data_IF_645639704516
#
_entry.id   IF_645639704516
#
_cell.length_a   1.000
_cell.length_b   1.000
_cell.length_c   1.000
_cell.angle_alpha   90.00
_cell.angle_beta   90.00
_cell.angle_gamma   90.00
#
_symmetry.space_group_name_H-M   'P 1'
#
loop_
_entity.id
_entity.type
_entity.pdbx_description
1 polymer ?
#
# COMPACT_ATOMS: atom_id res chain seq x y z
N UNK A 1 -36.51 -9.68 12.95
CA UNK A 1 -37.73 -10.74 12.87
C UNK A 1 -37.09 -11.57 11.72
N UNK A 2 -36.49 -11.60 10.14
CA UNK A 2 -35.97 -13.07 9.60
C UNK A 2 -34.49 -13.41 10.16
N UNK A 3 -33.60 -12.35 10.96
CA UNK A 3 -32.29 -13.16 11.68
C UNK A 3 -32.82 -14.11 12.84
N UNK A 4 -33.65 -13.15 13.46
CA UNK A 4 -34.19 -13.81 15.16
C UNK A 4 -34.63 -15.40 14.36
N UNK A 5 -35.89 -15.57 13.28
CA UNK A 5 -36.07 -16.80 12.43
C UNK A 5 -35.06 -17.90 12.09
N UNK A 6 -34.04 -17.17 11.64
CA UNK A 6 -32.96 -17.66 11.08
C UNK A 6 -31.67 -18.17 12.30
N UNK A 7 -32.03 -18.15 13.52
CA UNK A 7 -30.76 -18.45 14.09
C UNK A 7 -30.20 -19.90 14.31
N UNK A 8 -29.26 -19.79 14.64
CA UNK A 8 -28.17 -19.28 14.94
C UNK A 8 -27.74 -18.53 13.75
N UNK A 9 -27.94 -17.50 13.10
CA UNK A 9 -26.92 -16.69 12.44
C UNK A 9 -26.05 -15.29 12.05
N UNK A 10 -25.41 -15.22 11.53
CA UNK A 10 -24.81 -14.27 11.06
C UNK A 10 -25.54 -12.43 10.52
N UNK A 11 -25.55 -11.37 11.14
CA UNK A 11 -25.69 -10.39 9.74
C UNK A 11 -24.39 -9.10 9.63
N UNK A 12 -24.35 -9.50 8.29
CA UNK A 12 -23.01 -8.49 8.33
C UNK A 12 -23.56 -7.08 7.31
N UNK A 13 -23.13 -6.22 7.80
CA UNK A 13 -23.38 -4.83 7.43
C UNK A 13 -22.24 -3.85 6.96
N UNK A 14 -21.62 -4.58 5.74
CA UNK A 14 -20.78 -3.23 5.07
C UNK A 14 -21.18 -1.53 5.39
N UNK A 15 -19.94 -1.09 5.18
CA UNK A 15 -19.96 0.31 4.92
C UNK A 15 -21.26 1.01 6.33
N UNK A 16 -20.75 0.41 7.39
CA UNK A 16 -21.69 1.27 8.39
C UNK A 16 -21.86 2.69 8.75
N UNK A 17 -20.49 3.29 8.54
CA UNK A 17 -20.91 4.44 7.94
C UNK A 17 -21.78 5.23 7.41
N UNK A 18 -22.25 4.42 6.09
CA UNK A 18 -23.13 5.15 5.51
C UNK A 18 -24.59 5.55 6.44
N UNK A 19 -24.79 5.11 6.84
CA UNK A 19 -25.98 4.98 7.95
C UNK A 19 -26.07 5.62 9.38
N UNK A 20 -24.79 5.31 9.94
CA UNK A 20 -23.90 5.42 11.20
C UNK A 20 -23.28 6.84 12.15
N UNK A 21 -23.34 7.89 10.98
CA UNK A 21 -22.75 8.66 11.10
C UNK A 21 -22.74 9.24 12.04
N UNK A 22 -22.26 10.11 12.79
CA UNK A 22 -22.87 11.32 14.05
C UNK A 22 -23.08 12.90 13.06
N UNK A 23 -23.99 13.30 13.33
CA UNK A 23 -24.26 14.37 13.44
C UNK A 23 -23.20 15.30 12.55
N UNK A 24 -23.51 16.18 11.91
CA UNK A 24 -23.25 17.59 11.47
C UNK A 24 -24.46 19.02 11.27
N UNK A 25 -24.20 19.92 11.43
CA UNK A 25 -24.45 21.10 11.48
C UNK A 25 -25.24 21.38 10.20
N UNK A 26 -25.75 20.48 9.16
CA UNK A 26 -26.28 20.42 8.13
C UNK A 26 -27.45 21.01 8.04
N UNK A 27 -28.45 22.15 7.93
CA UNK A 27 -29.54 22.79 7.85
C UNK A 27 -30.13 21.87 6.12
N UNK A 28 -30.72 20.83 6.66
CA UNK A 28 -31.34 19.85 5.19
C UNK A 28 -32.19 18.92 5.20
N UNK A 29 -33.24 18.50 5.34
CA UNK A 29 -34.13 17.62 5.25
C UNK A 29 -33.64 16.30 5.06
N UNK A 30 -32.78 15.90 4.71
CA UNK A 30 -31.82 14.29 4.61
C UNK A 30 -31.69 13.97 6.26
N UNK A 31 -31.26 14.26 7.16
CA UNK A 31 -31.10 14.26 8.19
C UNK A 31 -32.45 13.07 8.94
N UNK A 32 -33.64 13.45 8.82
CA UNK A 32 -34.68 12.82 9.35
C UNK A 32 -34.82 11.26 9.35
N UNK A 33 -34.52 11.13 7.71
CA UNK A 33 -34.56 9.64 7.56
C UNK A 33 -33.32 8.57 8.13
N UNK A 34 -32.35 9.63 7.44
CA UNK A 34 -30.66 8.43 8.64
C UNK A 34 -30.86 8.40 10.00
N UNK A 35 -31.49 9.40 11.04
CA UNK A 35 -31.85 9.30 12.08
C UNK A 35 -32.95 8.25 12.94
N UNK A 36 -33.80 7.93 11.86
CA UNK A 36 -34.70 7.36 11.57
C UNK A 36 -34.35 5.59 11.47
N UNK A 37 -33.73 5.60 10.65
CA UNK A 37 -32.46 3.90 10.21
C UNK A 37 -31.68 4.01 11.54
N UNK A 38 -31.12 4.90 12.12
CA UNK A 38 -30.21 4.40 12.98
C UNK A 38 -30.77 3.97 14.26
N UNK A 39 -32.04 4.85 14.98
CA UNK A 39 -32.87 4.70 15.72
C UNK A 39 -33.15 3.49 15.82
N UNK A 40 -33.99 3.22 14.80
CA UNK A 40 -34.16 1.73 14.66
C UNK A 40 -33.41 0.59 14.24
N UNK A 41 -31.96 0.81 14.33
CA UNK A 41 -31.00 -0.49 14.25
C UNK A 41 -30.64 -0.40 15.80
N UNK A 42 -30.53 0.34 16.47
CA UNK A 42 -29.82 0.92 17.87
C UNK A 42 -31.36 0.01 19.02
N UNK A 43 -32.89 0.53 18.50
CA UNK A 43 -33.55 -0.46 19.40
C UNK A 43 -33.72 -1.79 18.99
N UNK A 44 -33.41 -2.32 17.58
CA UNK A 44 -33.26 -3.62 17.11
C UNK A 44 -31.96 -4.46 17.75
N UNK A 45 -30.96 -3.81 18.05
CA UNK A 45 -29.57 -4.03 18.74
C UNK A 45 -30.46 -4.38 20.04
N UNK A 46 -30.49 -3.22 20.80
CA UNK A 46 -30.93 -3.47 22.47
C UNK A 46 -32.31 -4.78 22.11
N UNK A 47 -32.85 -5.06 21.83
CA UNK A 47 -34.73 -5.62 21.77
C UNK A 47 -33.47 -7.44 21.30
N UNK A 48 -32.03 -7.78 21.49
CA UNK A 48 -32.07 -8.98 21.08
C UNK A 48 -31.69 -9.13 22.78
N UNK A 49 -32.20 -10.12 23.00
CA UNK A 49 -32.17 -11.13 24.52
C UNK A 49 -30.59 -11.54 24.16
N UNK A 50 -30.17 -12.03 24.95
CA UNK A 50 -28.13 -12.48 25.03
C UNK A 50 -28.46 -13.75 24.63
N UNK A 51 -29.60 -14.61 24.24
CA UNK A 51 -29.33 -16.27 24.36
C UNK A 51 -29.88 -16.03 22.77
N UNK A 52 -30.35 -15.09 21.95
CA UNK A 52 -31.31 -15.33 20.85
C UNK A 52 -30.11 -16.02 19.47
N UNK A 53 -29.15 -16.24 19.81
CA UNK A 53 -28.05 -16.97 18.78
C UNK A 53 -27.75 -16.03 17.28
N UNK A 54 -28.00 -14.60 17.31
CA UNK A 54 -27.78 -13.97 16.28
C UNK A 54 -26.35 -13.06 16.71
N UNK A 55 -25.47 -12.82 15.86
CA UNK A 55 -24.26 -12.17 15.65
C UNK A 55 -24.51 -11.27 15.00
N UNK A 56 -24.22 -9.49 14.88
CA UNK A 56 -23.94 -8.70 14.25
C UNK A 56 -22.67 -8.37 14.15
N UNK A 57 -21.81 -8.57 12.23
CA UNK A 57 -20.85 -7.87 12.66
C UNK A 57 -20.78 -6.86 11.49
N UNK A 58 -20.16 -5.73 11.53
CA UNK A 58 -20.26 -4.74 10.54
C UNK A 58 -18.60 -4.07 10.60
N UNK A 59 -18.78 -3.55 9.33
CA UNK A 59 -17.40 -3.09 8.79
C UNK A 59 -17.36 -1.62 8.44
N UNK A 60 -16.47 -0.85 8.58
CA UNK A 60 -16.30 0.54 7.82
C UNK A 60 -14.52 1.03 7.69
N UNK A 61 -14.12 1.94 6.93
CA UNK A 61 -13.39 2.63 6.83
C UNK A 61 -13.00 4.11 7.90
N UNK A 62 -13.85 4.56 8.75
CA UNK A 62 -14.01 5.54 9.30
C UNK A 62 -15.16 5.50 10.67
N UNK A 63 -14.44 5.13 11.17
CA UNK A 63 -14.59 4.42 12.72
C UNK A 63 -14.94 5.99 13.52
N UNK A 64 -14.00 6.98 13.51
CA UNK A 64 -14.25 8.01 13.68
C UNK A 64 -15.35 9.02 13.56
N UNK A 65 -16.10 9.08 12.59
CA UNK A 65 -17.50 9.52 12.41
C UNK A 65 -18.22 8.89 13.13
N UNK A 66 -18.52 7.68 13.47
CA UNK A 66 -19.20 7.14 13.61
C UNK A 66 -20.18 7.30 15.05
N UNK A 67 -21.63 7.37 14.87
CA UNK A 67 -22.13 7.68 16.20
C UNK A 67 -21.84 6.74 17.38
N UNK A 68 -21.31 7.02 18.44
CA UNK A 68 -20.58 6.94 19.92
C UNK A 68 -21.98 6.18 19.99
N UNK A 69 -23.12 6.21 20.18
CA UNK A 69 -24.39 5.02 20.82
C UNK A 69 -23.82 3.89 20.17
N UNK A 70 -23.57 3.75 19.00
CA UNK A 70 -23.27 2.60 18.26
C UNK A 70 -22.55 1.86 19.04
N UNK A 71 -21.15 2.57 19.34
CA UNK A 71 -20.53 1.39 19.77
C UNK A 71 -20.12 1.51 21.70
N UNK A 72 -21.68 1.30 22.19
CA UNK A 72 -21.87 1.09 23.29
C UNK A 72 -22.26 -0.15 24.04
N UNK A 73 -21.82 -0.46 25.31
CA UNK A 73 -21.76 -2.27 25.59
C UNK A 73 -23.16 -2.37 25.07
N UNK A 74 -23.41 -3.76 24.90
CA UNK A 74 -25.14 -4.09 24.59
C UNK A 74 -25.40 -4.35 23.00
N UNK A 75 -24.45 -3.24 21.96
CA UNK A 75 -24.23 -2.93 20.70
C UNK A 75 -23.06 -3.06 19.94
N UNK A 76 -22.38 -2.78 19.30
CA UNK A 76 -20.78 -3.12 18.45
C UNK A 76 -19.87 -3.03 19.93
N UNK A 77 -19.93 -3.64 20.83
CA UNK A 77 -18.97 -3.39 22.18
C UNK A 77 -17.76 -3.73 21.81
N UNK A 78 -17.36 -5.24 20.58
CA UNK A 78 -15.93 -5.35 20.29
C UNK A 78 -16.08 -4.75 19.25
N UNK A 79 -14.86 -4.15 19.02
CA UNK A 79 -14.00 -3.69 18.05
C UNK A 79 -12.50 -4.10 17.70
N UNK A 80 -12.56 -4.43 16.27
CA UNK A 80 -11.10 -5.37 15.99
C UNK A 80 -11.21 -4.82 14.48
N UNK A 81 -9.57 -3.78 14.79
CA UNK A 81 -9.08 -3.17 13.80
C UNK A 81 -7.91 -4.16 12.95
N UNK A 82 -8.54 -4.32 11.66
CA UNK A 82 -7.64 -5.30 10.71
C UNK A 82 -6.53 -3.97 9.66
N UNK A 83 -5.31 -4.08 10.23
CA UNK A 83 -4.38 -3.19 9.79
C UNK A 83 -4.20 -3.75 8.50
N UNK A 84 -3.22 -2.88 7.69
CA UNK A 84 -2.58 -3.73 6.56
C UNK A 84 -1.71 -4.85 7.17
N UNK A 85 -1.36 -5.77 6.31
CA UNK A 85 -0.24 -6.58 6.70
C UNK A 85 1.28 -6.25 6.53
N UNK A 86 2.02 -6.92 7.61
CA UNK A 86 3.44 -7.29 7.35
C UNK A 86 3.85 -8.45 6.50
N UNK A 87 5.18 -8.28 6.40
CA UNK A 87 6.09 -9.02 5.23
C UNK A 87 5.40 -10.21 5.57
N UNK A 88 5.06 -10.89 6.67
CA UNK A 88 4.75 -12.75 6.47
C UNK A 88 3.33 -12.64 5.88
N UNK A 89 2.53 -11.39 6.49
CA UNK A 89 1.14 -11.74 6.11
C UNK A 89 0.91 -11.05 5.23
N UNK A 90 1.79 -10.49 4.00
CA UNK A 90 2.03 -10.41 2.82
C UNK A 90 2.33 -11.47 1.85
N UNK A 91 3.24 -12.51 2.65
CA UNK A 91 3.51 -13.52 2.15
C UNK A 91 2.51 -15.10 1.84
N UNK A 92 1.35 -14.56 3.48
CA UNK A 92 0.56 -15.53 3.27
C UNK A 92 -0.56 -15.23 2.14
N UNK A 93 -0.56 -13.69 2.25
CA UNK A 93 -1.95 -13.42 1.53
C UNK A 93 -1.49 -13.94 -0.47
N UNK A 94 -0.52 -13.83 -0.66
CA UNK A 94 0.35 -14.06 -1.75
C UNK A 94 -0.41 -15.62 -2.36
N UNK A 95 0.45 -16.19 -1.07
CA UNK A 95 0.37 -17.68 -1.12
C UNK A 95 -1.16 -18.46 -1.45
N UNK A 96 -2.33 -17.96 -0.80
CA UNK A 96 -3.88 -18.13 -0.51
C UNK A 96 -4.11 -17.40 -2.48
N UNK A 97 -3.79 -16.76 -2.94
CA UNK A 97 -4.20 -16.22 -3.95
C UNK A 97 -3.09 -16.44 -5.37
N UNK A 98 -2.04 -16.90 -5.29
CA UNK A 98 -1.31 -17.68 -6.01
C UNK A 98 -1.72 -19.04 -6.11
N UNK A 99 -2.51 -20.41 -5.17
CA UNK A 99 -3.23 -21.14 -5.97
C UNK A 99 -3.95 -21.11 -7.05
N UNK A 100 -4.92 -20.03 -7.01
CA UNK A 100 -5.72 -19.81 -8.09
C UNK A 100 -4.68 -19.20 -9.88
N UNK A 101 -3.36 -19.55 -9.66
CA UNK A 101 -3.08 -19.32 -10.82
C UNK A 101 -1.58 -21.02 -11.55
N UNK A 102 -1.45 -21.24 -12.39
CA UNK A 102 -0.11 -21.96 -12.28
C UNK A 102 1.01 -21.65 -12.34
N UNK A 103 1.41 -21.66 -11.26
CA UNK A 103 3.23 -20.91 -11.20
C UNK A 103 4.00 -21.96 -11.73
N UNK A 104 5.27 -21.04 -12.23
CA UNK A 104 6.46 -21.64 -12.02
C UNK A 104 7.52 -21.71 -11.03
N UNK A 105 7.88 -22.45 -11.09
CA UNK A 105 8.63 -23.62 -9.57
C UNK A 105 10.15 -22.02 -9.34
N UNK A 106 10.05 -21.04 -10.36
CA UNK A 106 11.02 -19.90 -10.15
C UNK A 106 10.14 -18.46 -9.23
N UNK A 107 8.98 -18.54 -9.37
CA UNK A 107 8.37 -18.25 -8.22
C UNK A 107 8.37 -18.36 -6.59
N UNK A 108 8.87 -17.17 -6.19
CA UNK A 108 8.92 -16.80 -4.69
C UNK A 108 8.67 -15.70 -4.04
N UNK A 109 7.38 -15.90 -3.31
CA UNK A 109 6.44 -15.04 -2.55
C UNK A 109 6.84 -14.21 -1.35
N UNK A 110 8.41 -15.21 -0.72
CA UNK A 110 8.94 -13.91 0.22
C UNK A 110 9.19 -12.67 -0.49
N UNK A 111 10.02 -12.60 -2.26
CA UNK A 111 10.67 -11.79 -2.61
C UNK A 111 9.76 -10.68 -3.00
N UNK A 112 8.81 -10.83 -3.55
CA UNK A 112 7.32 -10.67 -3.65
C UNK A 112 6.91 -9.85 -2.74
N UNK A 113 7.00 -10.45 -1.73
CA UNK A 113 6.49 -9.62 0.00
C UNK A 113 7.01 -8.75 0.33
N UNK A 114 8.46 -8.85 0.78
CA UNK A 114 9.38 -7.51 0.68
C UNK A 114 9.41 -6.74 -0.31
N UNK A 115 8.79 -6.47 -1.52
CA UNK A 115 8.59 -5.82 -2.42
C UNK A 115 7.34 -5.01 -3.00
N UNK A 116 6.46 -5.18 -1.71
CA UNK A 116 5.43 -4.84 -1.97
C UNK A 116 4.87 -4.11 -0.72
N UNK A 117 5.46 -3.66 -0.08
CA UNK A 117 5.66 -2.73 1.41
C UNK A 117 3.78 -1.61 1.10
N UNK A 118 3.26 -1.58 2.20
CA UNK A 118 1.90 -1.17 2.23
C UNK A 118 1.17 -1.53 1.11
N UNK A 119 0.85 -2.62 0.58
CA UNK A 119 0.06 -3.20 0.14
C UNK A 119 -1.17 -3.54 1.12
N UNK A 120 -2.03 -3.91 0.36
CA UNK A 120 -3.33 -4.17 0.88
C UNK A 120 -3.67 -6.09 0.62
N UNK A 121 -4.61 -6.49 1.05
CA UNK A 121 -4.46 -7.92 0.97
C UNK A 121 -5.42 -7.85 -0.97
N UNK A 122 -6.06 -7.11 -0.69
CA UNK A 122 -6.68 -6.47 -2.46
C UNK A 122 -6.02 -6.01 -3.28
N UNK A 123 -4.79 -5.44 -2.94
CA UNK A 123 -4.23 -5.01 -3.67
C UNK A 123 -2.91 -6.30 -4.40
N UNK A 124 -2.48 -7.09 -3.03
CA UNK A 124 -1.77 -8.61 -3.43
C UNK A 124 -2.40 -9.12 -4.53
N UNK A 125 -3.58 -9.41 -4.05
CA UNK A 125 -4.90 -10.17 -5.30
C UNK A 125 -4.32 -9.52 -6.47
N UNK A 126 -4.80 -8.49 -6.66
CA UNK A 126 -4.52 -7.58 -7.68
C UNK A 126 -3.20 -8.16 -8.55
N UNK A 127 -2.06 -8.19 -7.68
CA UNK A 127 -0.87 -8.30 -8.31
C UNK A 127 -0.61 -9.36 -8.62
N UNK A 128 -1.66 -11.01 -8.07
CA UNK A 128 -1.14 -12.07 -8.79
C UNK A 128 -2.11 -12.06 -9.86
N UNK A 129 -3.26 -11.41 -10.30
CA UNK A 129 -4.18 -11.11 -11.48
C UNK A 129 -3.46 -10.59 -12.66
N UNK A 130 -2.50 -9.64 -12.29
CA UNK A 130 -1.50 -9.19 -13.36
C UNK A 130 -0.67 -9.84 -13.56
N UNK A 131 0.27 -10.76 -13.24
CA UNK A 131 1.15 -11.50 -13.18
C UNK A 131 0.53 -12.50 -14.28
N UNK A 132 -0.62 -12.98 -14.07
CA UNK A 132 -1.31 -14.07 -14.46
C UNK A 132 -1.82 -13.40 -16.73
N UNK A 133 -2.12 -12.22 -16.25
CA UNK A 133 -2.29 -11.09 -17.54
C UNK A 133 -0.77 -10.82 -18.45
N UNK A 134 0.25 -10.91 -17.54
CA UNK A 134 1.78 -10.43 -17.82
C UNK A 134 1.91 -12.03 -18.83
N UNK A 135 1.76 -13.19 -18.25
CA UNK A 135 1.59 -14.58 -18.48
C UNK A 135 1.47 -14.63 -19.55
N UNK A 136 0.00 -14.39 -19.69
CA UNK A 136 -1.17 -14.36 -20.80
C UNK A 136 -0.55 -13.71 -22.23
N UNK A 137 0.17 -12.55 -21.77
CA UNK A 137 0.40 -11.83 -23.13
C UNK A 137 1.49 -12.55 -23.58
N UNK A 138 2.37 -13.16 -22.78
CA UNK A 138 3.62 -13.71 -23.90
C UNK A 138 3.32 -14.88 -24.08
N UNK A 139 1.99 -15.39 -23.86
CA UNK A 139 1.35 -17.22 -24.83
C UNK A 139 1.97 -18.27 -23.52
N UNK A 140 2.41 -17.98 -22.48
CA UNK A 140 3.26 -18.85 -21.70
C UNK A 140 1.96 -19.59 -20.87
N UNK A 141 2.22 -20.66 -20.23
CA UNK A 141 1.31 -21.61 -19.87
C UNK A 141 1.28 -21.43 -17.96
N UNK A 142 2.54 -21.12 -17.84
CA UNK A 142 2.72 -20.72 -16.19
C UNK A 142 2.98 -19.21 -15.76
N UNK A 143 3.00 -18.88 -15.05
CA UNK A 143 3.15 -17.38 -14.35
C UNK A 143 4.61 -17.87 -13.60
N UNK A 144 5.61 -17.02 -14.04
CA UNK A 144 7.05 -17.03 -13.70
C UNK A 144 7.47 -16.03 -12.98
N UNK A 145 8.38 -15.82 -12.16
CA UNK A 145 8.83 -14.84 -11.62
C UNK A 145 9.29 -13.42 -12.10
N UNK A 146 9.23 -12.71 -13.32
CA UNK A 146 9.05 -12.39 -14.35
C UNK A 146 8.02 -11.54 -14.72
N UNK A 147 6.95 -12.46 -14.36
CA UNK A 147 5.37 -11.76 -15.02
C UNK A 147 4.94 -11.38 -13.39
N UNK A 148 5.45 -11.55 -12.41
CA UNK A 148 5.11 -11.03 -10.88
C UNK A 148 5.86 -9.48 -10.89
N UNK A 149 7.39 -9.57 -11.43
CA UNK A 149 8.35 -8.53 -11.30
C UNK A 149 7.52 -7.56 -12.74
N UNK A 150 7.07 -7.51 -13.98
CA UNK A 150 6.73 -6.42 -14.74
C UNK A 150 5.13 -6.17 -14.24
N UNK A 151 4.42 -7.12 -13.38
CA UNK A 151 2.85 -6.44 -12.41
C UNK A 151 3.37 -5.93 -11.84
N UNK A 152 4.36 -5.94 -10.89
CA UNK A 152 4.52 -5.26 -9.21
C UNK A 152 5.12 -4.01 -10.08
N UNK A 153 5.91 -3.60 -11.03
CA UNK A 153 6.90 -2.25 -11.90
C UNK A 153 5.46 -2.06 -12.19
N UNK A 154 4.15 -2.56 -12.99
CA UNK A 154 3.28 -1.90 -13.78
C UNK A 154 2.20 -0.86 -12.85
N UNK A 155 2.05 -1.91 -11.26
CA UNK A 155 0.86 -1.63 -10.54
C UNK A 155 2.39 -0.11 -9.50
N UNK A 156 3.35 -0.38 -9.63
CA UNK A 156 4.07 0.54 -8.75
C UNK A 156 4.11 2.32 -9.63
N UNK A 157 4.66 1.81 -10.95
CA UNK A 157 5.11 3.35 -11.54
C UNK A 157 4.16 3.02 -12.62
N UNK A 158 3.47 2.52 -13.18
CA UNK A 158 2.72 2.60 -14.38
C UNK A 158 3.34 1.92 -15.55
N UNK A 159 2.35 1.43 -16.99
CA UNK A 159 2.97 0.78 -18.00
C UNK A 159 4.01 1.42 -18.52
N UNK A 160 4.77 0.94 -19.29
CA UNK A 160 5.83 0.90 -19.72
C UNK A 160 5.91 1.44 -21.11
N UNK A 161 6.51 2.36 -21.09
CA UNK A 161 6.55 3.76 -22.26
C UNK A 161 7.26 2.94 -23.97
N UNK A 162 6.73 2.21 -24.62
CA UNK A 162 7.77 1.32 -25.46
C UNK A 162 7.59 2.13 -26.57
N UNK A 163 6.85 3.61 -26.84
CA UNK A 163 6.73 4.45 -27.58
C UNK A 163 7.60 5.63 -27.28
N UNK A 164 8.40 5.79 -26.28
CA UNK A 164 8.88 6.88 -26.06
C UNK A 164 10.55 6.74 -26.21
N UNK A 165 10.82 7.49 -27.36
CA UNK A 165 12.12 7.75 -28.09
C UNK A 165 12.96 8.71 -27.42
N UNK A 166 14.31 7.97 -26.64
CA UNK A 166 14.68 9.09 -25.42
C UNK A 166 15.74 9.06 -26.44
N UNK A 167 16.52 10.54 -26.40
CA UNK A 167 17.66 11.04 -26.63
C UNK A 167 18.84 9.86 -25.88
N UNK A 168 19.91 9.90 -26.69
CA UNK A 168 20.83 9.26 -25.92
C UNK A 168 21.32 10.00 -24.79
N UNK A 169 21.60 10.90 -25.14
CA UNK A 169 22.24 12.06 -24.24
C UNK A 169 20.62 12.13 -22.46
N UNK A 170 20.18 12.22 -22.92
CA UNK A 170 18.86 11.62 -21.69
C UNK A 170 18.85 10.09 -21.16
N UNK A 171 18.93 9.50 -22.02
CA UNK A 171 19.53 7.75 -21.16
C UNK A 171 20.84 7.89 -20.94
N UNK A 172 21.94 8.31 -20.81
CA UNK A 172 23.29 8.60 -20.30
C UNK A 172 22.78 9.12 -18.79
N UNK A 173 21.96 10.27 -19.05
CA UNK A 173 22.22 11.29 -17.77
C UNK A 173 21.39 10.41 -16.73
N UNK A 174 19.97 9.55 -17.66
CA UNK A 174 18.82 8.61 -16.37
C UNK A 174 19.99 7.48 -15.87
N UNK A 175 21.07 6.82 -16.42
CA UNK A 175 21.82 5.73 -16.43
C UNK A 175 23.03 6.24 -15.52
N UNK A 176 23.32 7.66 -15.02
CA UNK A 176 24.43 7.92 -14.07
C UNK A 176 23.10 8.49 -13.18
N UNK A 177 22.14 9.24 -13.15
CA UNK A 177 21.41 9.68 -12.24
C UNK A 177 20.95 8.09 -11.15
N UNK A 178 20.25 7.18 -11.80
CA UNK A 178 19.80 5.47 -11.29
C UNK A 178 21.65 4.98 -10.70
N UNK A 179 22.06 4.92 -11.42
CA UNK A 179 23.55 4.62 -10.60
C UNK A 179 24.02 5.28 -9.58
N UNK A 180 24.03 6.30 -9.28
CA UNK A 180 24.00 7.31 -8.51
C UNK A 180 23.36 6.65 -6.55
N UNK A 181 22.18 6.78 -7.19
CA UNK A 181 21.45 5.92 -5.94
C UNK A 181 21.23 4.31 -6.18
N UNK A 182 22.03 3.96 -6.59
CA UNK A 182 22.25 2.73 -6.21
C UNK A 182 24.15 2.07 -5.53
N UNK A 183 24.56 2.58 -6.42
CA UNK A 183 26.11 3.52 -5.31
C UNK A 183 26.03 3.42 -3.71
N UNK A 184 24.96 4.49 -3.90
CA UNK A 184 25.10 5.30 -2.33
C UNK A 184 24.32 4.23 -1.31
N UNK A 185 23.28 3.56 -1.78
CA UNK A 185 22.40 2.79 -1.33
C UNK A 185 23.19 1.02 -1.06
N UNK A 186 24.13 0.74 -2.16
CA UNK A 186 24.82 -0.36 -2.18
C UNK A 186 26.28 -0.28 -0.79
N UNK A 187 26.98 0.98 -0.70
CA UNK A 187 28.05 1.35 0.35
C UNK A 187 27.30 2.05 1.78
N UNK A 188 26.71 2.55 2.08
CA UNK A 188 25.95 3.17 2.86
C UNK A 188 25.61 1.89 4.04
N UNK A 189 25.68 2.02 5.04
CA UNK A 189 25.24 1.06 6.28
C UNK A 189 23.98 1.35 6.57
N UNK A 190 22.95 0.33 7.16
CA UNK A 190 21.91 0.30 7.42
C UNK A 190 20.86 0.92 6.61
N UNK A 191 21.00 0.79 5.27
CA UNK A 191 20.49 1.07 3.49
C UNK A 191 19.80 -0.25 3.21
N UNK A 192 18.66 -0.35 3.28
CA UNK A 192 17.95 -1.39 2.22
C UNK A 192 18.49 -2.13 1.00
N UNK A 193 18.96 -3.23 0.66
CA UNK A 193 20.17 -3.58 -0.08
C UNK A 193 19.11 -3.62 -1.38
N UNK A 194 19.63 -2.73 -2.87
CA UNK A 194 19.18 -2.36 -4.07
C UNK A 194 19.01 -4.07 -4.85
N UNK A 195 17.83 -4.07 -4.91
CA UNK A 195 17.01 -5.20 -5.42
C UNK A 195 17.05 -5.00 -7.41
N UNK A 196 16.85 -3.57 -7.63
CA UNK A 196 16.54 -3.86 -8.64
C UNK A 196 16.95 -2.45 -9.64
N UNK A 197 17.86 -2.06 -10.75
CA UNK A 197 17.71 -0.67 -11.00
C UNK A 197 17.66 -1.03 -12.48
N UNK A 198 16.76 0.53 -13.17
CA UNK A 198 16.50 -0.14 -14.36
C UNK A 198 16.48 1.70 -15.15
N UNK A 199 16.57 1.88 -16.57
CA UNK A 199 16.92 3.22 -17.23
C UNK A 199 15.62 3.09 -18.18
N UNK A 200 14.04 1.91 -17.98
CA UNK A 200 13.37 2.12 -18.70
C UNK A 200 12.76 2.54 -18.56
N UNK A 201 11.63 4.07 -19.08
CA UNK A 201 11.15 4.60 -18.76
C UNK A 201 9.20 4.31 -18.62
N UNK A 202 8.65 4.38 -17.26
CA UNK A 202 7.36 3.36 -16.66
C UNK A 202 6.58 4.49 -16.32
N UNK A 203 5.52 4.95 -16.67
CA UNK A 203 4.46 6.20 -16.08
C UNK A 203 5.00 7.34 -16.16
N UNK A 204 5.53 7.69 -14.96
CA UNK A 204 6.26 9.15 -14.61
C UNK A 204 7.81 9.35 -14.78
N UNK A 205 7.81 8.19 -14.42
CA UNK A 205 9.75 7.80 -13.91
C UNK A 205 10.65 7.59 -15.61
N UNK A 206 11.41 8.02 -15.74
CA UNK A 206 12.52 8.04 -16.67
C UNK A 206 13.47 6.81 -16.17
N UNK A 207 13.57 6.67 -15.20
CA UNK A 207 14.51 5.30 -14.35
C UNK A 207 13.71 5.30 -13.05
N UNK A 208 14.40 3.56 -12.13
CA UNK A 208 14.39 3.43 -11.03
C UNK A 208 15.32 2.66 -10.42
N UNK A 209 15.63 3.38 -9.05
CA UNK A 209 16.25 2.29 -8.23
C UNK A 209 15.69 1.84 -7.62
N UNK A 210 15.16 0.17 -7.19
CA UNK A 210 14.41 -0.13 -6.07
C UNK A 210 15.03 -1.00 -5.25
N UNK A 211 14.94 -0.52 -3.70
CA UNK A 211 15.44 -1.66 -2.43
C UNK A 211 14.51 -2.43 -2.49
N UNK A 212 15.02 -3.18 -1.81
CA UNK A 212 13.73 -4.32 -0.59
C UNK A 212 13.99 -4.11 1.04
N UNK A 213 13.33 -3.65 1.42
CA UNK A 213 13.58 -3.84 2.88
C UNK A 213 14.24 -5.37 3.90
N UNK A 214 14.88 -5.92 4.26
CA UNK A 214 15.08 -7.04 5.05
C UNK A 214 13.97 -7.42 5.82
N UNK A 215 13.36 -6.28 6.50
CA UNK A 215 12.87 -6.37 7.76
C UNK A 215 11.41 -5.04 7.78
N UNK A 216 10.67 -5.28 8.18
CA UNK A 216 9.36 -4.24 8.50
C UNK A 216 10.07 -3.44 9.87
N UNK A 217 10.47 -2.58 9.61
CA UNK A 217 10.76 -1.69 10.69
C UNK A 217 9.17 -0.94 11.63
N UNK A 218 9.34 -0.81 12.31
CA UNK A 218 8.81 -0.18 13.06
C UNK A 218 8.95 1.00 14.09
N UNK A 219 10.40 1.34 13.92
CA UNK A 219 11.04 2.92 14.07
C UNK A 219 12.17 2.56 13.60
N UNK A 220 12.79 4.13 13.17
CA UNK A 220 14.00 4.24 12.46
C UNK A 220 14.61 5.30 13.21
N UNK A 221 16.23 4.97 13.01
CA UNK A 221 17.03 5.68 14.10
C UNK A 221 17.71 6.87 13.08
N UNK A 222 18.19 7.63 13.47
CA UNK A 222 18.55 8.64 12.83
C UNK A 222 20.11 8.80 11.62
N UNK A 223 20.86 7.74 12.01
CA UNK A 223 21.20 6.89 11.16
C UNK A 223 20.77 6.51 9.98
N UNK A 224 19.98 5.78 10.28
CA UNK A 224 19.08 5.48 8.75
C UNK A 224 18.35 6.23 7.93
N UNK A 225 17.71 7.45 8.76
CA UNK A 225 17.22 8.61 7.79
C UNK A 225 17.84 9.85 7.14
N UNK A 226 18.99 9.72 7.62
CA UNK A 226 20.53 10.28 6.50
C UNK A 226 21.13 9.53 5.71
N UNK A 227 20.91 8.73 6.16
CA UNK A 227 21.49 7.32 5.18
C UNK A 227 20.57 7.48 3.64
N UNK A 228 19.02 7.43 4.21
CA UNK A 228 17.79 7.51 2.97
C UNK A 228 17.74 8.89 2.45
N UNK A 229 18.04 9.94 2.94
CA UNK A 229 18.52 11.48 2.39
C UNK A 229 19.51 11.31 1.42
N UNK A 230 20.71 10.88 1.79
CA UNK A 230 22.04 10.50 1.21
C UNK A 230 21.53 9.67 0.09
N UNK A 231 21.40 8.76 -0.08
CA UNK A 231 20.86 7.66 -0.85
C UNK A 231 20.21 8.54 -2.09
N UNK A 232 19.03 9.51 -1.27
CA UNK A 232 17.63 10.33 -2.68
C UNK A 232 19.00 11.32 -3.26
N UNK A 233 19.87 12.02 -2.68
CA UNK A 233 20.85 13.10 -3.19
C UNK A 233 21.87 12.10 -3.90
N UNK A 234 21.89 11.13 -4.31
CA UNK A 234 23.02 10.33 -4.87
C UNK A 234 22.57 10.14 -6.43
N UNK A 235 21.78 10.75 -7.10
CA UNK A 235 20.59 10.54 -8.24
C UNK A 235 21.75 11.96 -8.37
N UNK A 236 21.40 13.29 -8.09
CA UNK A 236 21.62 14.70 -8.64
C UNK A 236 23.57 14.84 -8.37
N UNK A 237 23.72 14.00 -7.56
CA UNK A 237 25.57 14.27 -7.41
C UNK A 237 25.91 13.65 -8.63
N UNK A 238 25.68 12.19 -8.73
CA UNK A 238 26.10 11.64 -10.18
C UNK A 238 25.60 12.43 -11.26
N UNK A 239 24.40 13.03 -11.54
CA UNK A 239 24.65 14.24 -12.56
C UNK A 239 25.56 15.47 -12.55
N UNK A 240 25.60 15.92 -11.22
CA UNK A 240 26.97 16.99 -11.67
C UNK A 240 28.10 16.50 -11.58
N UNK A 241 28.43 15.41 -11.41
CA UNK A 241 30.38 14.77 -11.18
C UNK A 241 30.12 14.21 -12.59
N UNK A 242 29.73 13.56 -12.97
CA UNK A 242 30.03 13.13 -14.56
C UNK A 242 29.04 13.78 -15.93
N UNK A 243 28.11 14.26 -15.88
CA UNK A 243 27.03 14.88 -16.56
C UNK A 243 27.50 16.02 -16.98
N UNK A 244 28.18 17.27 -15.28
CA UNK A 244 28.47 18.03 -15.54
C UNK A 244 26.93 19.35 -15.73
N UNK A 245 26.18 18.73 -15.36
CA UNK A 245 24.37 19.37 -15.58
C UNK A 245 23.57 18.71 -14.60
N UNK A 246 22.90 20.07 -14.14
CA UNK A 246 21.58 19.50 -13.53
C UNK A 246 20.03 19.50 -13.71
N UNK A 247 19.48 18.40 -14.12
CA UNK A 247 18.52 18.63 -14.89
C UNK A 247 16.94 18.23 -13.11
N UNK A 248 16.18 18.68 -14.25
CA UNK A 248 14.70 18.67 -13.30
C UNK A 248 14.26 17.50 -12.66
N UNK A 249 14.95 15.94 -12.83
CA UNK A 249 14.68 14.33 -12.68
C UNK A 249 14.59 14.27 -11.57
N UNK A 250 15.40 15.32 -10.52
CA UNK A 250 15.55 14.85 -8.97
C UNK A 250 14.50 15.50 -8.04
N UNK A 251 13.57 16.07 -8.84
CA UNK A 251 12.63 16.88 -8.19
C UNK A 251 11.81 16.27 -7.09
N UNK A 252 11.48 14.63 -7.55
CA UNK A 252 11.05 13.72 -6.29
C UNK A 252 11.64 13.29 -5.33
N UNK A 253 13.16 13.57 -5.70
CA UNK A 253 14.25 12.87 -4.40
C UNK A 253 14.42 13.89 -3.38
N UNK A 254 14.68 15.49 -3.99
CA UNK A 254 14.69 16.57 -3.08
C UNK A 254 13.29 16.41 -2.61
N UNK A 255 12.10 16.50 -2.50
CA UNK A 255 10.58 16.99 -2.36
C UNK A 255 10.91 15.13 -1.19
N UNK A 256 11.41 14.64 -1.23
CA UNK A 256 11.38 13.06 -0.33
C UNK A 256 12.63 13.58 0.92
N UNK A 257 13.44 13.87 0.40
CA UNK A 257 14.76 14.06 1.02
C UNK A 257 14.36 15.55 2.13
N UNK A 258 13.54 16.07 1.61
CA UNK A 258 12.90 17.76 2.27
C UNK A 258 12.09 17.10 3.99
N UNK A 259 11.07 16.30 3.05
CA UNK A 259 10.02 15.76 3.47
C UNK A 259 10.65 14.99 5.02
N UNK A 260 11.27 13.76 5.00
CA UNK A 260 12.40 13.62 6.23
C UNK A 260 12.83 14.49 6.68
N UNK A 261 13.64 14.78 6.31
CA UNK A 261 14.73 16.04 6.99
C UNK A 261 13.47 16.69 8.03
N UNK A 262 12.27 17.48 7.51
CA UNK A 262 11.48 17.96 8.39
C UNK A 262 10.61 17.04 9.78
N UNK A 263 10.78 15.78 9.26
CA UNK A 263 10.09 15.07 9.81
C UNK A 263 11.54 14.86 11.41
N UNK A 264 12.72 14.38 10.96
CA UNK A 264 13.53 14.52 11.62
C UNK A 264 13.53 15.24 12.65
N UNK A 265 13.41 16.51 12.40
CA UNK A 265 13.44 18.03 13.09
C UNK A 265 12.07 17.43 14.00
N UNK A 266 11.05 18.35 13.37
CA UNK A 266 9.80 18.48 13.75
C UNK A 266 8.54 17.55 14.83
N UNK A 267 9.11 16.36 14.44
CA UNK A 267 8.09 15.05 14.78
C UNK A 267 9.11 14.27 15.87
N UNK A 268 10.20 14.22 15.24
CA UNK A 268 11.46 13.09 15.82
C UNK A 268 12.35 13.73 16.80
N UNK A 269 12.49 14.86 17.67
CA UNK A 269 13.23 15.24 17.85
C UNK A 269 14.75 14.82 17.89
N UNK A 270 15.18 14.96 16.60
CA UNK A 270 16.52 14.09 15.95
C UNK A 270 17.38 15.34 15.96
N UNK A 271 17.18 16.77 16.69
CA UNK A 271 18.32 17.73 16.43
C UNK A 271 18.05 18.35 17.55
#
# INVERSE_FOLDING_TARGET
EQAKKSAPCIIFVDEIDAVGRLRGAGLGGGNDEREQTINQMLVEMDGFETNAGVIVVAATNRPDILDAALLRPGRFDRQVYVTLPDIRGREQILNVHMRKVPLGQDVNASIIARGTPGMSGADLANLCNEAALMAARRGARVVEMQDFEKAKDKILMGPERKSMVMPESERINTAYHESGHALIGRLLPKCDPVHKVTIIPRGRALGVTMSLPAEDRYSYDSEYMLNQISMLFGGRIAEEVFMHQMTTGASNDFERATHIARDMVTRYGMT
#
